data_IF_586262149331
#
_entry.id   IF_586262149331
#
_cell.length_a   1.000
_cell.length_b   1.000
_cell.length_c   1.000
_cell.angle_alpha   90.00
_cell.angle_beta   90.00
_cell.angle_gamma   90.00
#
_symmetry.space_group_name_H-M   'P 1'
#
loop_
_entity.id
_entity.type
_entity.pdbx_description
1 polymer ?
#
# COMPACT_ATOMS: atom_id res chain seq x y z
N UNK A 1 19.20 22.29 92.61
CA UNK A 1 19.37 23.09 91.34
C UNK A 1 19.19 22.03 90.24
N UNK A 2 17.85 21.75 89.30
CA UNK A 2 17.70 21.04 88.50
C UNK A 2 17.65 21.39 87.32
N UNK A 3 18.79 20.58 86.53
CA UNK A 3 19.02 21.38 84.63
C UNK A 3 18.13 20.50 84.56
N UNK A 4 17.36 21.06 83.56
CA UNK A 4 16.56 20.51 82.44
C UNK A 4 17.25 20.35 81.22
N UNK A 5 17.19 19.57 80.86
CA UNK A 5 17.84 18.54 79.39
C UNK A 5 17.22 18.80 78.93
N UNK A 6 17.29 19.78 77.43
CA UNK A 6 15.94 19.81 76.31
C UNK A 6 16.55 18.79 75.40
N UNK A 7 16.06 17.63 75.11
CA UNK A 7 15.91 17.24 74.16
C UNK A 7 15.59 17.75 72.82
N UNK A 8 16.17 17.95 71.47
CA UNK A 8 16.07 18.48 70.19
C UNK A 8 15.67 17.25 69.71
N UNK A 9 14.39 17.10 69.16
CA UNK A 9 13.61 16.01 68.39
C UNK A 9 14.25 16.04 66.88
N UNK A 10 15.35 16.25 65.93
CA UNK A 10 15.72 16.28 64.91
C UNK A 10 14.89 15.24 64.18
N UNK A 11 13.57 15.78 63.30
CA UNK A 11 12.47 15.21 62.66
C UNK A 11 13.46 15.43 60.96
N UNK A 12 13.73 14.43 60.51
CA UNK A 12 14.60 14.27 59.41
C UNK A 12 13.24 13.73 58.10
N UNK A 13 12.60 14.83 57.21
CA UNK A 13 11.80 14.53 56.29
C UNK A 13 12.63 13.84 55.54
N UNK A 14 12.03 12.68 55.16
CA UNK A 14 12.72 11.97 53.93
C UNK A 14 11.42 12.20 52.64
N UNK A 15 11.94 13.41 51.85
CA UNK A 15 11.44 13.46 50.81
C UNK A 15 11.44 12.12 50.03
N UNK A 16 10.56 11.14 49.38
CA UNK A 16 10.71 10.21 48.66
C UNK A 16 10.34 11.08 46.99
N UNK A 17 11.39 10.99 46.30
CA UNK A 17 11.02 11.53 44.77
C UNK A 17 10.80 10.26 44.46
N UNK A 18 9.42 10.40 44.00
CA UNK A 18 8.39 9.17 43.27
C UNK A 18 9.19 9.75 41.79
N UNK A 19 10.37 9.12 41.67
CA UNK A 19 10.41 8.58 40.07
C UNK A 19 9.07 8.48 39.51
N UNK A 20 8.23 8.99 38.52
CA UNK A 20 7.33 8.55 37.74
C UNK A 20 8.03 8.22 36.57
N UNK A 21 8.42 6.63 36.11
CA UNK A 21 8.49 5.94 35.12
C UNK A 21 7.78 6.64 33.96
N UNK A 22 8.21 7.43 33.13
CA UNK A 22 7.31 8.13 31.91
C UNK A 22 7.43 7.03 31.22
N UNK A 23 6.60 6.03 30.80
CA UNK A 23 6.86 5.45 29.47
C UNK A 23 6.86 6.08 28.23
N UNK A 24 8.42 5.72 27.82
CA UNK A 24 8.86 6.46 26.91
C UNK A 24 7.89 6.15 25.58
N UNK A 25 7.51 6.99 24.82
CA UNK A 25 6.65 6.76 23.54
C UNK A 25 7.29 5.89 22.48
N UNK A 26 7.06 4.40 22.47
CA UNK A 26 7.55 3.64 21.36
C UNK A 26 7.86 4.46 20.11
N UNK A 27 9.28 4.68 19.27
CA UNK A 27 9.24 4.84 18.55
C UNK A 27 8.25 4.62 17.38
N UNK A 28 7.72 5.62 16.91
CA UNK A 28 6.84 5.45 15.59
C UNK A 28 7.09 4.75 14.51
N UNK A 29 6.20 3.30 14.29
CA UNK A 29 7.23 2.38 13.16
C UNK A 29 7.12 3.23 11.81
N UNK A 30 8.66 3.60 11.10
CA UNK A 30 8.53 4.01 9.88
C UNK A 30 8.20 3.27 8.91
N UNK A 31 7.18 3.86 8.34
CA UNK A 31 6.47 3.01 7.02
C UNK A 31 7.20 2.97 6.12
N UNK A 32 7.35 1.79 5.74
CA UNK A 32 8.49 1.41 4.10
C UNK A 32 7.67 2.44 3.21
N UNK A 33 8.70 2.26 2.18
CA UNK A 33 8.46 2.96 0.91
C UNK A 33 7.23 2.24 -0.05
N UNK A 34 7.34 0.84 0.18
CA UNK A 34 5.73 0.39 -0.53
C UNK A 34 4.70 0.50 0.51
N UNK A 35 4.60 0.85 1.83
CA UNK A 35 3.23 1.25 2.18
C UNK A 35 3.06 2.36 2.08
N UNK A 36 3.94 3.46 2.18
CA UNK A 36 3.89 4.79 1.32
C UNK A 36 3.38 5.25 -0.14
N UNK A 37 3.85 4.10 -0.68
CA UNK A 37 3.47 3.84 -2.31
C UNK A 37 1.70 3.62 -2.08
N UNK A 38 1.61 2.81 -1.54
CA UNK A 38 -0.15 2.14 -1.63
C UNK A 38 -0.99 3.52 -0.69
N UNK A 39 -0.20 3.96 -0.17
CA UNK A 39 -1.36 5.11 0.82
C UNK A 39 -1.13 6.26 -0.51
N UNK A 40 -0.39 6.81 -1.17
CA UNK A 40 -0.65 6.94 -2.32
C UNK A 40 -1.38 6.97 -3.44
N UNK A 41 -1.04 5.95 -3.58
CA UNK A 41 -2.42 5.16 -4.79
C UNK A 41 -3.86 4.87 -4.18
N UNK A 42 -4.39 5.02 -3.12
CA UNK A 42 -5.13 5.19 -1.88
C UNK A 42 -5.61 6.73 -2.41
N UNK A 43 -4.53 7.61 -2.30
CA UNK A 43 -5.00 9.11 -2.00
C UNK A 43 -5.49 9.28 -3.73
N UNK A 44 -4.87 8.45 -5.01
CA UNK A 44 -5.05 8.79 -5.98
C UNK A 44 -6.13 8.37 -6.45
N UNK A 45 -6.99 7.36 -6.16
CA UNK A 45 -8.34 6.70 -6.56
C UNK A 45 -9.37 7.60 -5.76
N UNK A 46 -8.85 8.41 -4.85
CA UNK A 46 -9.78 8.99 -4.03
C UNK A 46 -10.16 10.44 -4.99
N UNK A 47 -8.92 10.62 -5.81
CA UNK A 47 -9.01 12.60 -6.49
C UNK A 47 -9.49 11.91 -8.03
N UNK A 48 -9.25 10.60 -8.46
CA UNK A 48 -9.78 10.30 -9.17
C UNK A 48 -11.28 9.86 -9.21
N UNK A 49 -11.88 9.70 -8.42
CA UNK A 49 -13.10 9.37 -8.21
C UNK A 49 -13.67 10.82 -8.08
N UNK A 50 -13.56 11.83 -7.27
CA UNK A 50 -13.51 13.06 -7.72
C UNK A 50 -13.46 14.11 -8.76
N UNK A 51 -12.96 13.49 -9.80
CA UNK A 51 -12.42 14.32 -11.00
C UNK A 51 -11.53 14.94 -11.22
N UNK A 52 -10.50 14.86 -9.87
CA UNK A 52 -9.28 15.57 -9.98
C UNK A 52 -8.41 15.22 -10.50
N UNK A 53 -8.11 14.70 -11.77
CA UNK A 53 -6.91 14.20 -12.80
C UNK A 53 -5.42 14.47 -12.63
N UNK A 54 -5.20 15.67 -12.11
CA UNK A 54 -4.18 16.24 -12.27
C UNK A 54 -3.37 15.80 -11.06
N UNK A 55 -4.28 15.70 -9.56
CA UNK A 55 -4.24 15.67 -8.52
C UNK A 55 -4.17 13.59 -8.96
N UNK A 56 -4.76 13.35 -8.93
CA UNK A 56 -4.39 11.80 -9.27
C UNK A 56 -3.27 11.30 -9.78
N UNK A 57 -3.06 11.93 -11.24
CA UNK A 57 -1.63 11.53 -11.90
C UNK A 57 -0.46 11.89 -10.90
N UNK A 58 -0.67 13.36 -10.21
CA UNK A 58 0.67 13.16 -9.17
C UNK A 58 0.89 12.27 -7.88
N UNK A 59 0.25 12.02 -7.59
CA UNK A 59 0.20 10.50 -6.34
C UNK A 59 0.29 9.51 -6.89
N UNK A 60 -0.26 9.05 -8.36
CA UNK A 60 0.35 7.84 -9.10
C UNK A 60 1.83 7.88 -9.40
N UNK A 61 2.56 9.01 -9.57
CA UNK A 61 3.63 9.08 -10.00
C UNK A 61 4.46 9.34 -9.12
N UNK A 62 4.14 9.87 -7.51
CA UNK A 62 4.75 9.94 -6.40
C UNK A 62 4.83 8.15 -5.73
N UNK A 63 3.91 6.98 -6.20
CA UNK A 63 3.67 5.94 -5.78
C UNK A 63 5.00 5.05 -6.58
N UNK A 64 4.85 5.55 -7.72
CA UNK A 64 5.21 5.29 -9.06
C UNK A 64 7.49 4.81 -8.40
N UNK A 65 7.22 6.36 -8.00
CA UNK A 65 8.87 6.41 -7.47
C UNK A 65 9.60 5.94 -6.04
N UNK A 66 8.25 5.36 -5.27
CA UNK A 66 8.25 4.75 -4.04
C UNK A 66 8.41 3.65 -4.41
N UNK A 67 7.33 2.92 -5.12
CA UNK A 67 7.64 1.44 -5.78
C UNK A 67 9.06 1.19 -6.77
N UNK A 68 9.51 1.90 -7.76
CA UNK A 68 10.66 1.51 -7.98
C UNK A 68 12.00 1.40 -6.89
N UNK A 69 12.07 2.56 -5.57
CA UNK A 69 12.81 2.33 -4.99
C UNK A 69 12.42 1.02 -3.92
N UNK A 70 11.27 0.55 -3.41
CA UNK A 70 11.14 -0.60 -2.70
C UNK A 70 11.74 -1.58 -3.77
N UNK A 71 11.22 -1.63 -4.73
CA UNK A 71 11.71 -3.13 -5.95
C UNK A 71 13.67 -3.24 -6.04
N UNK A 72 13.82 -1.54 -5.62
CA UNK A 72 15.32 -1.89 -5.88
C UNK A 72 15.95 -2.70 -4.33
N UNK A 73 15.34 -1.88 -3.32
CA UNK A 73 15.42 -2.54 -2.39
C UNK A 73 15.27 -4.28 -1.80
N UNK A 74 14.24 -4.42 -2.47
CA UNK A 74 13.66 -5.87 -2.08
C UNK A 74 12.86 -6.52 -3.78
N UNK A 75 14.15 -6.69 -4.42
CA UNK A 75 13.14 -7.36 -6.19
C UNK A 75 12.34 -8.59 -6.08
N UNK A 76 11.52 -8.52 -6.80
CA UNK A 76 10.78 -10.15 -6.93
C UNK A 76 9.74 -10.03 -5.77
N UNK A 77 9.49 -9.36 -5.49
CA UNK A 77 7.97 -9.42 -4.63
C UNK A 77 6.91 -8.87 -5.89
N UNK A 78 5.81 -9.72 -5.40
CA UNK A 78 4.80 -9.57 -6.53
C UNK A 78 3.92 -8.75 -6.15
N UNK A 79 3.46 -8.38 -5.38
CA UNK A 79 3.00 -7.09 -4.48
C UNK A 79 3.33 -5.60 -5.33
N UNK A 80 4.63 -5.39 -5.18
CA UNK A 80 5.16 -4.00 -5.58
C UNK A 80 5.03 -4.18 -7.39
N UNK A 81 5.53 -5.46 -8.15
CA UNK A 81 5.40 -5.60 -9.47
C UNK A 81 3.89 -5.62 -9.94
N UNK A 82 2.92 -5.81 -8.87
CA UNK A 82 1.55 -5.47 -9.50
C UNK A 82 1.07 -3.83 -9.20
N UNK A 83 1.63 -3.16 -8.14
CA UNK A 83 1.78 -1.91 -8.46
C UNK A 83 2.44 -0.93 -9.03
N UNK A 84 3.46 -1.61 -9.32
CA UNK A 84 4.96 -0.95 -10.52
C UNK A 84 3.46 -0.94 -11.48
N UNK A 85 2.79 -2.06 -12.25
CA UNK A 85 2.24 -2.53 -13.35
C UNK A 85 0.71 -1.19 -13.35
N UNK A 86 0.18 -0.96 -12.38
CA UNK A 86 -0.51 -0.48 -12.17
C UNK A 86 -0.52 1.15 -12.13
N UNK A 87 0.42 1.68 -11.42
CA UNK A 87 0.51 2.82 -11.05
C UNK A 87 1.50 3.43 -13.14
N UNK A 88 2.13 2.37 -13.12
CA UNK A 88 2.12 2.68 -14.87
C UNK A 88 1.62 2.70 -15.96
N UNK A 89 0.59 1.81 -16.16
CA UNK A 89 -0.44 1.70 -16.68
C UNK A 89 -1.19 3.34 -16.55
N UNK A 90 -1.31 3.55 -15.13
CA UNK A 90 -2.28 5.05 -14.62
C UNK A 90 -1.67 6.58 -15.35
N UNK A 91 -0.68 6.32 -15.69
CA UNK A 91 0.64 7.00 -16.44
C UNK A 91 0.30 7.39 -17.36
N UNK A 92 -0.41 6.22 -18.26
CA UNK A 92 0.03 5.71 -19.82
C UNK A 92 0.62 5.00 -20.15
N UNK A 93 1.65 4.48 -19.73
CA UNK A 93 2.47 3.77 -20.19
C UNK A 93 1.96 2.29 -20.20
N UNK A 94 0.96 1.47 -20.71
CA UNK A 94 0.75 0.56 -21.19
C UNK A 94 1.64 -0.34 -21.43
N UNK A 95 2.42 -0.46 -22.29
CA UNK A 95 3.73 -1.63 -22.20
C UNK A 95 4.53 -1.64 -21.25
N UNK A 96 5.01 -0.71 -20.61
CA UNK A 96 5.94 -1.17 -19.21
C UNK A 96 4.79 -1.45 -18.27
N UNK A 97 3.83 -0.96 -18.05
CA UNK A 97 2.95 -1.60 -17.40
C UNK A 97 2.59 -3.17 -17.18
N UNK A 98 2.22 -3.57 -18.36
CA UNK A 98 2.48 -4.84 -19.03
C UNK A 98 3.42 -5.67 -18.60
N UNK A 99 4.81 -5.25 -18.66
CA UNK A 99 6.41 -5.95 -18.60
C UNK A 99 6.11 -6.13 -16.81
N UNK A 100 5.30 -5.12 -15.99
CA UNK A 100 5.99 -5.37 -14.61
C UNK A 100 4.52 -6.33 -14.33
N UNK A 101 3.69 -6.38 -14.70
CA UNK A 101 2.45 -7.39 -13.96
C UNK A 101 2.78 -9.17 -15.14
N UNK A 102 3.36 -8.86 -15.98
CA UNK A 102 4.33 -10.02 -16.46
C UNK A 102 5.35 -11.07 -15.75
N UNK A 103 6.36 -9.63 -15.10
CA UNK A 103 7.52 -9.97 -14.11
C UNK A 103 6.25 -10.78 -12.54
N UNK A 104 5.66 -10.29 -12.55
CA UNK A 104 5.04 -10.69 -11.16
C UNK A 104 4.49 -11.89 -10.99
N UNK A 105 3.64 -12.32 -12.59
CA UNK A 105 3.02 -13.65 -12.65
C UNK A 105 4.17 -15.12 -12.76
N UNK A 106 5.23 -14.74 -13.30
CA UNK A 106 6.29 -15.28 -13.56
C UNK A 106 6.50 -15.86 -12.35
N UNK A 107 6.78 -14.72 -10.59
CA UNK A 107 7.41 -14.94 -9.64
C UNK A 107 5.45 -15.67 -9.03
N UNK A 108 4.50 -15.31 -8.72
CA UNK A 108 3.19 -15.69 -8.66
C UNK A 108 1.96 -16.08 -9.50
N UNK A 109 2.29 -16.77 -10.51
CA UNK A 109 0.98 -17.28 -11.51
C UNK A 109 -0.46 -16.65 -11.13
N UNK A 110 -0.78 -16.94 -9.86
CA UNK A 110 -2.18 -17.15 -9.42
C UNK A 110 -2.38 -15.77 -8.74
N UNK A 111 -1.41 -14.57 -8.43
CA UNK A 111 -1.49 -13.67 -8.03
C UNK A 111 -2.86 -12.75 -8.13
N UNK A 112 -4.01 -12.69 -7.68
CA UNK A 112 -5.12 -12.21 -7.45
C UNK A 112 -4.99 -10.76 -8.37
N UNK A 113 -4.23 -9.88 -7.60
CA UNK A 113 -4.36 -8.43 -8.06
C UNK A 113 -3.69 -8.31 -9.45
N UNK A 114 -3.08 -9.05 -9.77
CA UNK A 114 -1.56 -8.94 -11.27
C UNK A 114 -2.76 -9.41 -12.44
N UNK A 115 -3.60 -10.63 -12.37
CA UNK A 115 -4.82 -10.87 -12.85
C UNK A 115 -5.83 -10.58 -12.99
N UNK A 116 -6.44 -9.79 -12.63
CA UNK A 116 -7.26 -8.92 -12.48
C UNK A 116 -6.92 -7.52 -13.35
N UNK A 117 -5.42 -6.85 -12.87
CA UNK A 117 -5.51 -5.70 -13.41
C UNK A 117 -4.50 -5.71 -15.04
N UNK A 118 -3.90 -7.00 -15.32
CA UNK A 118 -3.52 -7.47 -16.64
C UNK A 118 -4.65 -8.06 -17.47
N UNK A 119 -5.92 -8.26 -16.72
CA UNK A 119 -7.09 -8.56 -18.24
C UNK A 119 -7.97 -7.17 -18.42
N UNK A 120 -7.81 -6.40 -17.12
CA UNK A 120 -8.33 -5.17 -17.73
C UNK A 120 -7.39 -4.37 -18.67
N UNK A 121 -6.18 -4.35 -18.45
CA UNK A 121 -5.31 -3.82 -19.51
C UNK A 121 -5.43 -4.24 -20.82
N UNK A 122 -5.45 -5.66 -20.77
CA UNK A 122 -5.90 -6.69 -22.25
C UNK A 122 -7.48 -6.16 -22.95
N UNK A 123 -8.28 -5.69 -21.90
CA UNK A 123 -9.64 -5.26 -22.50
C UNK A 123 -9.47 -4.04 -22.81
N UNK A 124 -8.44 -2.76 -22.13
CA UNK A 124 -8.43 -1.86 -22.63
C UNK A 124 -7.29 -1.08 -24.00
N UNK A 125 -6.45 -2.45 -24.45
CA UNK A 125 -5.39 -2.33 -25.36
C UNK A 125 -6.57 -3.17 -26.49
N UNK A 126 -8.23 -3.74 -26.48
CA UNK A 126 -8.20 -4.86 -27.64
C UNK A 126 -8.03 -6.12 -27.32
N UNK A 127 -7.54 -6.50 -26.96
CA UNK A 127 -7.25 -8.37 -26.44
C UNK A 127 -7.80 -8.99 -25.86
N UNK A 128 -9.51 -9.03 -25.72
CA UNK A 128 -10.56 -9.44 -25.20
C UNK A 128 -10.12 -11.22 -25.24
N UNK A 129 -9.26 -11.81 -25.99
CA UNK A 129 -8.89 -12.89 -25.76
C UNK A 129 -8.26 -13.74 -24.51
N UNK A 130 -7.04 -12.70 -24.64
CA UNK A 130 -6.03 -12.63 -23.18
C UNK A 130 -6.62 -12.51 -21.92
N UNK A 131 -7.51 -11.05 -21.67
CA UNK A 131 -8.57 -11.00 -20.58
C UNK A 131 -9.14 -12.13 -20.07
N UNK A 132 -9.82 -12.98 -21.19
CA UNK A 132 -10.75 -14.06 -20.76
C UNK A 132 -9.82 -15.18 -19.92
N UNK A 133 -8.53 -15.41 -20.62
CA UNK A 133 -7.04 -16.23 -20.10
C UNK A 133 -7.10 -15.44 -18.50
N UNK A 134 -7.03 -14.56 -18.20
CA UNK A 134 -6.69 -13.69 -16.96
C UNK A 134 -8.36 -13.87 -16.00
N UNK A 135 -9.24 -13.86 -16.63
CA UNK A 135 -10.67 -13.89 -15.97
C UNK A 135 -10.41 -15.85 -15.42
N UNK A 136 -10.15 -16.60 -16.30
CA UNK A 136 -9.98 -17.97 -16.02
C UNK A 136 -9.16 -18.52 -14.60
N UNK A 137 -8.01 -17.88 -14.44
CA UNK A 137 -7.09 -18.00 -13.42
C UNK A 137 -8.06 -17.63 -12.27
N UNK A 138 -8.77 -16.54 -12.04
CA UNK A 138 -9.35 -16.03 -11.20
C UNK A 138 -11.31 -16.52 -10.91
N UNK A 139 -11.38 -18.08 -11.84
CA UNK A 139 -12.23 -18.37 -11.52
C UNK A 139 -12.82 -19.02 -10.25
N UNK A 140 -11.89 -19.13 -9.88
CA UNK A 140 -12.18 -19.86 -8.38
C UNK A 140 -11.72 -19.56 -6.57
N UNK A 141 -11.21 -18.32 -6.99
CA UNK A 141 -10.74 -17.15 -5.90
C UNK A 141 -11.89 -16.87 -4.57
N UNK A 142 -13.18 -16.74 -5.65
CA UNK A 142 -14.51 -16.01 -5.05
C UNK A 142 -14.12 -15.19 -3.91
N UNK A 143 -13.42 -13.90 -4.98
CA UNK A 143 -13.09 -12.97 -5.03
C UNK A 143 -13.99 -11.65 -5.56
N UNK A 144 -13.39 -10.29 -5.46
CA UNK A 144 -14.48 -9.39 -5.99
C UNK A 144 -13.25 -9.04 -7.15
N UNK A 145 -12.18 -9.61 -7.64
CA UNK A 145 -11.26 -8.78 -8.62
C UNK A 145 -11.52 -10.16 -9.86
N UNK A 146 -12.63 -11.04 -9.63
CA UNK A 146 -13.21 -11.87 -10.75
C UNK A 146 -14.37 -11.78 -11.42
N UNK A 147 -15.19 -10.51 -10.14
CA UNK A 147 -16.28 -9.94 -10.24
C UNK A 147 -16.17 -8.90 -11.26
N UNK A 148 -15.08 -8.20 -10.96
CA UNK A 148 -14.68 -6.68 -11.70
C UNK A 148 -14.45 -7.07 -13.00
N UNK A 149 -13.41 -7.83 -13.38
CA UNK A 149 -13.14 -8.02 -13.95
C UNK A 149 -13.84 -8.46 -15.14
N UNK A 150 -14.47 -9.57 -15.27
CA UNK A 150 -15.98 -10.22 -15.79
C UNK A 150 -16.99 -9.12 -16.51
N UNK A 151 -16.87 -8.11 -15.45
CA UNK A 151 -18.31 -7.26 -15.70
C UNK A 151 -17.29 -6.22 -17.18
N UNK A 152 -16.14 -5.84 -16.77
CA UNK A 152 -15.25 -5.39 -17.67
C UNK A 152 -15.12 -5.83 -19.07
N UNK A 153 -15.06 -7.38 -19.02
CA UNK A 153 -15.09 -8.44 -20.30
C UNK A 153 -16.43 -7.67 -21.10
N UNK A 154 -17.16 -8.50 -19.75
CA UNK A 154 -19.07 -8.39 -20.44
C UNK A 154 -19.10 -6.55 -21.10
N UNK A 155 -18.76 -5.72 -20.69
CA UNK A 155 -18.78 -4.01 -20.74
C UNK A 155 -19.98 -3.88 -20.59
N UNK A 156 -20.48 -4.44 -18.81
CA UNK A 156 -21.46 -4.17 -18.40
C UNK A 156 -20.85 -2.80 -16.96
N UNK A 157 -19.39 -3.01 -16.79
CA UNK A 157 -18.74 -2.00 -15.92
C UNK A 157 -17.79 -1.33 -16.87
N UNK A 158 -18.04 -0.08 -17.09
CA UNK A 158 -16.37 0.48 -17.73
C UNK A 158 -15.18 0.45 -16.87
N UNK A 159 -14.53 0.07 -17.74
CA UNK A 159 -12.73 0.02 -17.10
C UNK A 159 -12.01 1.45 -16.41
N UNK A 160 -11.77 1.84 -14.94
CA UNK A 160 -11.59 3.02 -14.90
C UNK A 160 -10.30 3.64 -15.52
N UNK A 161 -10.36 2.90 -16.54
CA UNK A 161 -8.74 3.51 -17.55
C UNK A 161 -9.31 3.27 -18.49
#
# INVERSE_FOLDING_TARGET
>A
MIKKLFIILCLTLFATNSFSAGSDPKPAKVKTDYAKAVESIKWAKKYEAKGKLEKAKKRYAKAQKLLLKSNSKKPNQADTLNYLGFTTRKLGDYENGEKYYLQGLAIEPNHIGINEYLGELYVATNRLDLAKERLKILENCNCEEYKELKQIIDGTKKSKY
#
